data_IF_859574904298
#
_entry.id   IF_859574904298
#
_cell.length_a   1.000
_cell.length_b   1.000
_cell.length_c   1.000
_cell.angle_alpha   90.00
_cell.angle_beta   90.00
_cell.angle_gamma   90.00
#
_symmetry.space_group_name_H-M   'P 1'
#
loop_
_entity.id
_entity.type
_entity.pdbx_description
1 polymer ?
#
# COMPACT_ATOMS: atom_id res chain seq x y z
N UNK A 1 7.55 -0.36 19.02
CA UNK A 1 6.76 1.02 19.38
C UNK A 1 6.71 1.77 20.58
N UNK A 2 7.54 2.94 21.11
CA UNK A 2 7.12 3.49 22.53
C UNK A 2 6.42 4.52 22.03
N UNK A 3 4.93 4.41 22.44
CA UNK A 3 3.79 5.14 22.49
C UNK A 3 3.64 5.78 21.23
N UNK A 4 4.12 7.15 20.80
CA UNK A 4 3.83 7.35 19.71
C UNK A 4 5.31 7.55 18.54
N UNK A 5 6.07 6.69 18.80
CA UNK A 5 7.61 6.63 17.62
C UNK A 5 7.66 5.13 17.56
N UNK A 6 7.82 5.04 16.61
CA UNK A 6 8.17 3.64 15.81
C UNK A 6 9.92 4.14 15.01
N UNK A 7 10.70 3.20 15.91
CA UNK A 7 12.10 3.38 15.58
C UNK A 7 12.36 1.83 14.58
N UNK A 8 12.75 1.81 13.40
CA UNK A 8 12.95 1.17 12.51
C UNK A 8 14.63 0.57 12.53
N UNK A 9 14.89 -0.19 12.55
CA UNK A 9 16.59 -0.37 12.26
C UNK A 9 16.92 -0.47 10.66
N UNK A 10 17.56 0.06 10.02
CA UNK A 10 17.77 0.11 8.73
C UNK A 10 19.30 -0.11 8.74
N UNK A 11 20.22 -0.83 7.74
CA UNK A 11 21.58 -0.77 7.30
C UNK A 11 22.14 0.15 7.71
N UNK A 12 21.89 1.73 7.40
CA UNK A 12 22.36 3.09 7.49
C UNK A 12 22.48 3.45 9.21
N UNK A 13 20.99 2.79 9.79
CA UNK A 13 21.02 2.89 11.03
C UNK A 13 19.75 3.06 11.54
N UNK A 14 19.57 3.63 12.87
CA UNK A 14 18.41 3.76 13.16
C UNK A 14 17.60 4.89 12.30
N UNK A 15 16.22 4.80 12.43
CA UNK A 15 15.48 5.76 11.51
C UNK A 15 14.35 5.49 12.82
N UNK A 16 13.62 6.94 13.52
CA UNK A 16 12.74 7.30 14.26
C UNK A 16 11.62 7.75 13.51
N UNK A 17 10.20 7.15 13.21
CA UNK A 17 9.12 8.17 12.63
C UNK A 17 8.31 8.38 13.81
N UNK A 18 7.89 9.30 14.32
CA UNK A 18 6.53 9.92 15.17
C UNK A 18 5.23 9.26 14.33
N UNK A 19 4.55 8.79 15.22
CA UNK A 19 3.10 8.17 15.05
C UNK A 19 2.18 9.11 15.33
N UNK A 20 1.30 10.41 14.96
CA UNK A 20 0.20 10.94 15.41
C UNK A 20 -1.05 9.71 15.46
N UNK A 21 -1.32 10.10 16.90
CA UNK A 21 -2.40 9.54 17.61
C UNK A 21 -3.86 9.21 16.17
N UNK A 22 -3.80 8.00 16.41
CA UNK A 22 -4.35 7.39 15.48
C UNK A 22 -4.17 6.35 13.90
N UNK A 23 -3.18 6.82 13.88
CA UNK A 23 -2.19 6.38 12.67
C UNK A 23 -2.83 4.50 12.89
N UNK A 24 -3.16 4.01 11.43
CA UNK A 24 -3.32 2.39 11.81
C UNK A 24 -1.99 1.88 11.18
N UNK A 25 -1.37 1.19 11.86
CA UNK A 25 -0.29 0.17 11.33
C UNK A 25 -0.98 -0.99 11.32
N UNK A 26 -0.35 -1.11 9.70
CA UNK A 26 -1.06 -2.17 9.05
C UNK A 26 0.32 -3.29 8.89
N UNK A 27 0.16 -4.59 9.28
CA UNK A 27 1.45 -5.72 8.99
C UNK A 27 1.22 -6.10 8.08
N UNK A 28 1.59 -6.53 6.67
CA UNK A 28 1.44 -7.37 5.46
C UNK A 28 2.09 -8.58 5.68
N UNK A 29 2.07 -9.35 5.40
CA UNK A 29 2.70 -11.03 5.37
C UNK A 29 2.50 -11.26 3.73
N UNK A 30 3.49 -12.21 3.41
CA UNK A 30 3.75 -12.67 2.05
C UNK A 30 2.54 -13.04 1.65
N UNK A 31 1.68 -12.41 0.33
CA UNK A 31 0.87 -13.28 -0.52
C UNK A 31 0.73 -14.32 -1.57
N UNK A 32 0.09 -15.40 -1.49
CA UNK A 32 0.11 -16.19 -2.05
C UNK A 32 -0.67 -15.53 -3.54
N UNK A 33 -0.95 -15.96 -4.40
CA UNK A 33 -1.68 -16.01 -5.29
C UNK A 33 -3.01 -16.37 -5.15
N UNK A 34 -3.58 -17.15 -4.78
CA UNK A 34 -5.05 -17.93 -4.38
C UNK A 34 -5.49 -17.33 -3.12
N UNK A 35 -4.28 -16.42 -2.41
CA UNK A 35 -5.03 -15.30 -1.59
C UNK A 35 -6.11 -14.21 -2.33
N UNK A 36 -6.08 -14.40 -3.39
CA UNK A 36 -6.65 -13.67 -4.50
C UNK A 36 -8.36 -14.06 -4.00
N UNK A 37 -9.13 -13.34 -3.38
CA UNK A 37 -10.54 -13.12 -3.87
C UNK A 37 -11.17 -12.24 -4.88
N UNK A 38 -12.40 -13.29 -5.30
CA UNK A 38 -13.39 -11.72 -6.31
C UNK A 38 -13.70 -10.77 -5.30
N UNK A 39 -13.59 -9.45 -5.83
CA UNK A 39 -13.97 -8.21 -5.14
C UNK A 39 -12.02 -7.76 -4.55
N UNK A 40 -11.51 -8.41 -4.52
CA UNK A 40 -10.46 -8.18 -3.44
C UNK A 40 -9.82 -6.58 -4.80
N UNK A 41 -8.86 -5.78 -3.38
CA UNK A 41 -8.54 -4.65 -4.29
C UNK A 41 -7.15 -4.54 -4.20
N UNK A 42 -6.42 -4.93 -5.21
CA UNK A 42 -5.09 -4.97 -5.66
C UNK A 42 -4.20 -3.80 -6.07
N UNK A 43 -3.33 -3.42 -5.16
CA UNK A 43 -2.39 -1.98 -5.80
C UNK A 43 -1.27 -2.97 -6.39
N UNK A 44 -0.91 -2.21 -7.12
CA UNK A 44 0.69 -2.69 -7.78
C UNK A 44 1.36 -1.39 -8.31
N UNK A 45 2.36 -1.76 -7.40
CA UNK A 45 3.09 -0.23 -7.72
C UNK A 45 4.55 -1.01 -9.04
N UNK A 46 4.23 -0.57 -10.22
CA UNK A 46 5.19 -1.12 -11.20
C UNK A 46 6.08 0.32 -11.85
N UNK A 47 6.63 -0.12 -12.95
CA UNK A 47 7.53 0.74 -13.64
C UNK A 47 7.17 0.30 -15.18
N UNK A 48 6.65 1.90 -15.86
CA UNK A 48 6.30 1.58 -17.06
C UNK A 48 7.47 2.07 -17.77
N UNK A 49 7.72 1.37 -18.80
CA UNK A 49 8.89 1.12 -19.94
C UNK A 49 8.20 2.19 -21.11
N UNK A 50 8.88 2.55 -21.93
CA UNK A 50 8.77 3.42 -22.93
C UNK A 50 7.68 2.74 -23.97
N UNK A 51 7.78 1.47 -24.01
CA UNK A 51 6.95 0.78 -24.80
C UNK A 51 5.64 0.65 -23.92
N UNK A 52 4.65 1.63 -23.55
CA UNK A 52 4.04 0.93 -22.30
C UNK A 52 3.84 -0.16 -21.56
N UNK A 53 4.62 -1.08 -21.90
CA UNK A 53 4.42 -2.50 -21.02
C UNK A 53 4.81 -1.64 -19.45
N UNK A 54 4.40 -2.39 -18.46
CA UNK A 54 4.20 -2.49 -17.01
C UNK A 54 4.96 -3.58 -16.82
N UNK A 55 6.32 -3.58 -16.09
CA UNK A 55 6.39 -4.07 -14.68
C UNK A 55 6.58 -4.26 -13.50
N UNK A 56 5.71 -5.20 -12.46
CA UNK A 56 5.16 -4.88 -11.65
C UNK A 56 6.51 -4.90 -10.47
N UNK A 57 7.02 -4.34 -9.57
CA UNK A 57 7.50 -4.29 -8.32
C UNK A 57 6.93 -4.86 -6.75
N UNK A 58 5.75 -4.46 -6.94
CA UNK A 58 5.21 -4.83 -5.55
C UNK A 58 3.75 -5.10 -6.03
N UNK A 59 2.90 -5.75 -5.02
CA UNK A 59 1.91 -6.01 -5.33
C UNK A 59 1.36 -6.21 -3.89
N UNK A 60 0.19 -5.41 -3.65
CA UNK A 60 -0.40 -5.62 -2.45
C UNK A 60 -1.86 -6.04 -2.72
N UNK A 61 -1.95 -6.55 -1.81
CA UNK A 61 -3.71 -7.09 -1.88
C UNK A 61 -4.17 -7.00 -0.64
N UNK A 62 -5.22 -6.33 -0.59
CA UNK A 62 -6.13 -5.47 0.17
C UNK A 62 -7.76 -6.64 0.72
N UNK A 63 -7.70 -6.53 1.67
CA UNK A 63 -9.62 -7.16 1.74
C UNK A 63 -10.12 -6.63 1.23
N UNK A 64 -11.43 -7.10 0.76
CA UNK A 64 -12.76 -7.05 0.21
C UNK A 64 -13.13 -5.93 1.13
N UNK A 65 -13.76 -4.55 0.07
CA UNK A 65 -14.19 -3.25 0.74
C UNK A 65 -13.10 -2.45 1.67
N UNK A 66 -11.75 -2.68 1.14
CA UNK A 66 -10.88 -1.62 1.52
C UNK A 66 -10.86 -1.14 0.20
N UNK A 67 -10.83 0.45 1.03
CA UNK A 67 -10.76 1.85 -0.26
C UNK A 67 -9.43 1.96 -0.78
N UNK A 68 -9.40 1.42 -2.00
CA UNK A 68 -7.70 1.98 -2.42
C UNK A 68 -7.58 3.14 -2.11
N UNK A 69 -5.66 3.24 -1.64
CA UNK A 69 -4.96 4.23 -1.10
C UNK A 69 -5.14 5.41 -1.67
N UNK A 70 -5.64 5.62 -3.18
CA UNK A 70 -5.28 6.58 -4.08
C UNK A 70 -6.61 6.61 -4.70
N UNK A 71 -7.75 6.41 -4.43
CA UNK A 71 -8.84 6.74 -5.17
C UNK A 71 -9.30 7.95 -5.42
N UNK A 72 -8.76 8.72 -6.23
CA UNK A 72 -8.96 9.99 -6.91
C UNK A 72 -11.02 9.81 -6.97
N UNK A 73 -11.69 10.31 -5.95
CA UNK A 73 -12.92 10.48 -6.11
C UNK A 73 -13.23 10.25 -7.80
N UNK A 74 -14.36 9.61 -8.30
CA UNK A 74 -14.83 9.88 -9.71
C UNK A 74 -15.16 11.26 -9.51
N UNK A 75 -14.17 11.89 -10.59
CA UNK A 75 -14.43 13.42 -10.88
C UNK A 75 -16.33 13.80 -11.54
N UNK A 76 -17.10 13.36 -11.10
CA UNK A 76 -18.20 13.62 -11.75
C UNK A 76 -18.49 15.03 -11.98
N UNK A 77 -17.87 15.56 -13.54
CA UNK A 77 -17.82 16.71 -14.10
C UNK A 77 -19.33 16.39 -14.81
N UNK A 78 -20.29 16.82 -14.08
CA UNK A 78 -21.53 17.51 -13.98
C UNK A 78 -21.55 18.30 -15.45
N UNK A 79 -21.87 18.36 -16.77
CA UNK A 79 -21.97 19.02 -17.97
C UNK A 79 -22.38 20.18 -17.48
#
# INVERSE_FOLDING_TARGET
VNGDQLTIQTRAGNLTITLPAGVNITKTTAGAVGDLANGSVVVVTSTTESTGKRTAQRIFILPAGTPAPNATPPSTATG
#
